data_IF_691464611085
#
_entry.id   IF_691464611085
#
_cell.length_a   1.000
_cell.length_b   1.000
_cell.length_c   1.000
_cell.angle_alpha   90.00
_cell.angle_beta   90.00
_cell.angle_gamma   90.00
#
_symmetry.space_group_name_H-M   'P 1'
#
loop_
_entity.id
_entity.type
_entity.pdbx_description
1 polymer ?
#
# COMPACT_ATOMS: atom_id res chain seq x y z
N UNK A 1 -6.66 -10.48 -4.86
CA UNK A 1 -5.86 -9.59 -6.27
C UNK A 1 -5.08 -8.62 -5.38
N UNK A 2 -5.65 -7.71 -4.07
CA UNK A 2 -4.49 -7.23 -3.73
C UNK A 2 -3.60 -7.72 -2.86
N UNK A 3 -3.63 -8.85 -1.83
CA UNK A 3 -2.80 -9.76 -1.73
C UNK A 3 -1.26 -9.88 -2.65
N UNK A 4 -1.76 -10.31 -4.03
CA UNK A 4 -1.18 -10.90 -4.64
C UNK A 4 -0.25 -9.78 -4.92
N UNK A 5 -0.59 -8.90 -5.22
CA UNK A 5 -0.44 -7.10 -5.83
C UNK A 5 1.10 -7.12 -4.90
N UNK A 6 0.20 -7.02 -3.26
CA UNK A 6 1.45 -6.69 -2.37
C UNK A 6 2.67 -7.73 -2.04
N UNK A 7 2.27 -8.87 -2.78
CA UNK A 7 3.80 -10.07 -2.48
C UNK A 7 4.22 -9.68 -3.74
N UNK A 8 3.82 -9.46 -4.99
CA UNK A 8 4.57 -8.92 -6.62
C UNK A 8 5.63 -8.12 -5.84
N UNK A 9 5.06 -6.85 -5.28
CA UNK A 9 6.00 -5.49 -4.54
C UNK A 9 6.57 -5.99 -3.97
N UNK A 10 6.51 -6.73 -2.54
CA UNK A 10 7.99 -7.50 -1.96
C UNK A 10 8.45 -8.46 -2.12
N UNK A 11 8.38 -8.86 -3.52
CA UNK A 11 8.94 -9.91 -4.36
C UNK A 11 10.15 -8.71 -5.59
N UNK A 12 9.75 -7.44 -5.94
CA UNK A 12 10.43 -6.94 -6.36
C UNK A 12 11.47 -5.80 -5.48
N UNK A 13 11.18 -6.00 -4.15
CA UNK A 13 11.98 -5.21 -3.32
C UNK A 13 11.83 -3.90 -3.11
N UNK A 14 10.43 -3.44 -3.62
CA UNK A 14 9.54 -1.95 -3.40
C UNK A 14 9.01 -1.89 -2.22
N UNK A 15 8.49 -2.57 -1.61
CA UNK A 15 8.06 -2.54 -0.09
C UNK A 15 8.38 -3.86 0.56
N UNK A 16 8.25 -3.77 2.00
CA UNK A 16 9.03 -4.92 2.94
C UNK A 16 8.32 -4.90 4.21
N UNK A 17 7.42 -5.84 5.21
CA UNK A 17 7.03 -6.68 5.79
C UNK A 17 7.20 -5.92 7.30
N UNK A 18 6.82 -4.30 7.80
CA UNK A 18 7.38 -3.92 9.22
C UNK A 18 6.52 -4.90 10.14
N UNK A 19 7.29 -5.56 11.65
CA UNK A 19 6.41 -5.97 12.49
C UNK A 19 6.17 -4.60 13.78
N UNK A 20 6.87 -3.15 13.39
CA UNK A 20 6.63 -2.71 14.81
C UNK A 20 6.15 -1.07 14.07
N UNK A 21 4.98 -0.79 14.63
CA UNK A 21 4.05 0.22 14.85
C UNK A 21 5.01 1.28 14.20
N UNK A 22 4.77 1.89 12.99
CA UNK A 22 5.68 3.22 12.41
C UNK A 22 4.99 4.21 13.00
N UNK A 23 5.62 5.68 12.86
CA UNK A 23 4.72 6.71 13.38
C UNK A 23 3.97 7.25 12.11
N UNK A 24 4.34 6.91 10.98
CA UNK A 24 3.72 7.30 9.84
C UNK A 24 3.12 5.90 9.21
N UNK A 25 1.45 5.86 9.51
CA UNK A 25 0.49 4.72 9.43
C UNK A 25 -0.10 5.65 7.86
N UNK A 26 -0.16 5.51 6.57
CA UNK A 26 -0.89 5.87 5.75
C UNK A 26 -1.97 4.72 5.51
N UNK A 27 -3.50 5.27 4.83
CA UNK A 27 -4.45 3.87 4.71
C UNK A 27 -4.11 3.90 3.34
N UNK A 28 -4.17 2.50 3.08
CA UNK A 28 -4.31 1.57 1.73
C UNK A 28 -5.35 1.81 1.18
N UNK A 29 -5.62 2.76 -0.34
CA UNK A 29 -7.05 2.40 -0.61
C UNK A 29 -6.88 1.84 -1.65
N UNK A 30 -7.56 0.89 -2.24
CA UNK A 30 -7.63 -0.07 -3.95
C UNK A 30 -8.67 0.23 -4.75
N UNK A 31 -8.46 0.79 -5.82
CA UNK A 31 -8.97 1.23 -7.40
C UNK A 31 -8.82 0.28 -8.41
N UNK A 32 -9.96 -0.45 -9.02
CA UNK A 32 -9.76 -1.05 -10.11
C UNK A 32 -9.58 -0.37 -11.32
N UNK A 33 -8.79 -0.61 -11.90
CA UNK A 33 -8.51 0.17 -13.81
C UNK A 33 -9.70 -0.55 -14.56
N UNK A 34 -9.39 0.39 -15.64
CA UNK A 34 -10.43 0.02 -16.72
C UNK A 34 -9.83 -1.85 -16.87
N UNK A 35 -8.68 -1.52 -17.40
CA UNK A 35 -7.69 -3.21 -18.00
C UNK A 35 -8.44 -4.17 -16.40
N UNK A 36 -8.77 -4.69 -15.76
CA UNK A 36 -9.23 -5.06 -14.97
C UNK A 36 -8.43 -5.23 -13.61
N UNK A 37 -7.03 -4.34 -13.65
CA UNK A 37 -5.79 -4.18 -12.57
C UNK A 37 -6.32 -3.86 -11.30
N UNK A 38 -5.82 -4.21 -10.56
CA UNK A 38 -5.99 -3.51 -9.12
C UNK A 38 -4.68 -2.18 -9.14
N UNK A 39 -5.21 -1.16 -8.72
CA UNK A 39 -4.04 0.00 -8.48
C UNK A 39 -4.27 0.34 -7.03
N UNK A 40 -3.20 0.04 -6.43
CA UNK A 40 -2.62 0.11 -4.72
C UNK A 40 -2.63 2.10 -4.93
N UNK A 41 -3.41 2.86 -3.82
CA UNK A 41 -3.36 3.87 -3.43
C UNK A 41 -2.87 4.33 -2.23
N UNK A 42 -1.86 5.14 -1.93
CA UNK A 42 -1.61 5.37 -0.21
C UNK A 42 -2.80 6.91 -0.23
N UNK A 43 -3.30 6.61 1.32
CA UNK A 43 -4.21 7.69 1.34
C UNK A 43 -3.33 8.98 1.84
N UNK A 44 -3.58 9.87 1.64
CA UNK A 44 -2.03 10.95 1.98
C UNK A 44 -2.54 12.14 3.02
N UNK A 45 -3.61 11.96 3.26
CA UNK A 45 -4.84 12.62 4.38
C UNK A 45 -3.88 11.74 6.09
N UNK A 46 -3.61 10.79 6.13
CA UNK A 46 -2.86 10.60 7.55
C UNK A 46 -1.10 10.95 7.71
N UNK A 47 -0.93 12.27 7.39
CA UNK A 47 0.25 12.53 8.53
C UNK A 47 -0.42 13.01 9.45
N UNK A 48 0.32 12.32 10.38
CA UNK A 48 0.29 13.04 12.32
C UNK A 48 0.50 15.24 11.71
N UNK A 49 -0.22 15.66 11.82
CA UNK A 49 -0.10 16.93 12.34
C UNK A 49 0.58 17.18 13.43
N UNK A 50 2.09 17.74 13.71
CA UNK A 50 2.05 18.28 14.96
C UNK A 50 1.71 19.45 15.58
#
# INVERSE_FOLDING_TARGET
>A
KVKTALDDLEAKGIIEKVNEPTEWINGLVTVQKPDGSVRLCLDPNRFPQE
#
